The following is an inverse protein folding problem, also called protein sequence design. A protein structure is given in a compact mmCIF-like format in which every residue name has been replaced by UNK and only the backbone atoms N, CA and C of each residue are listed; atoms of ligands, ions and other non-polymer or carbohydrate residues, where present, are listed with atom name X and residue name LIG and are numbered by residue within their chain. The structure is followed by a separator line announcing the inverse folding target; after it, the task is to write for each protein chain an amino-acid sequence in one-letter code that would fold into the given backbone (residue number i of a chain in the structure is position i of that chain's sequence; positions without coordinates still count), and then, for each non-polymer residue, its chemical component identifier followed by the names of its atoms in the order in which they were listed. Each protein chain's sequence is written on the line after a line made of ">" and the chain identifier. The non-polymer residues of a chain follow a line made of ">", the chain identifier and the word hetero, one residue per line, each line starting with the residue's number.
data_IF_299429264796
#
_entry.id   IF_299429264796
#
_cell.length_a   1.000
_cell.length_b   1.000
_cell.length_c   1.000
_cell.angle_alpha   90.00
_cell.angle_beta   90.00
_cell.angle_gamma   90.00
#
_symmetry.space_group_name_H-M   'P 1'
#
loop_
_entity.id
_entity.type
_entity.pdbx_description
1 polymer ?
#
# COMPACT_ATOMS: atom_id res chain seq x y z
N UNK A 1 -19.15 -0.95 -1.60
CA UNK A 1 -19.08 -1.73 -0.76
C UNK A 1 -19.61 -1.99 0.46
N UNK A 2 -20.34 -2.77 0.28
CA UNK A 2 -21.55 -3.32 1.71
C UNK A 2 -20.87 -3.83 3.48
N UNK A 3 -19.52 -4.73 2.94
CA UNK A 3 -18.93 -5.17 3.52
C UNK A 3 -18.42 -4.72 4.50
N UNK A 4 -17.96 -4.59 5.95
CA UNK A 4 -17.43 -4.35 7.17
C UNK A 4 -16.48 -5.01 7.66
N UNK A 5 -15.46 -4.02 8.71
CA UNK A 5 -14.53 -5.32 9.53
C UNK A 5 -14.86 -4.57 10.39
N UNK A 6 -13.67 -5.50 11.74
CA UNK A 6 -13.76 -5.83 13.01
C UNK A 6 -12.85 -4.51 12.89
N UNK A 7 -13.08 -3.26 13.98
CA UNK A 7 -12.31 -2.76 14.14
C UNK A 7 -11.52 -2.45 15.39
N UNK A 8 -10.70 -1.77 15.80
CA UNK A 8 -9.23 -2.10 17.00
C UNK A 8 -10.40 -2.02 18.14
N UNK A 9 -11.51 -1.46 18.77
CA UNK A 9 -12.51 -1.68 19.68
C UNK A 9 -13.84 -2.65 19.39
N UNK A 10 -13.43 -3.36 18.45
CA UNK A 10 -14.19 -4.86 18.13
C UNK A 10 -15.58 -4.39 17.71
N UNK A 11 -16.08 -2.45 17.47
CA UNK A 11 -17.56 -2.63 16.42
C UNK A 11 -17.00 -2.90 14.88
N UNK A 12 -18.19 -2.87 14.03
CA UNK A 12 -17.96 -3.27 12.82
C UNK A 12 -17.86 -1.67 12.37
N UNK A 13 -16.72 -1.60 11.26
CA UNK A 13 -16.63 -0.47 10.86
C UNK A 13 -16.46 -0.39 9.15
N UNK A 14 -15.74 0.51 8.51
CA UNK A 14 -15.31 0.40 7.29
C UNK A 14 -13.76 0.29 7.38
N UNK A 15 -13.32 0.00 5.76
CA UNK A 15 -11.99 -0.64 5.73
C UNK A 15 -10.99 0.49 4.58
N UNK A 16 -9.72 0.54 5.20
CA UNK A 16 -9.30 1.17 4.91
C UNK A 16 -8.14 0.18 4.26
N UNK A 17 -7.45 1.00 2.69
CA UNK A 17 -6.56 0.45 1.50
C UNK A 17 -4.90 1.12 1.90
N UNK A 18 -4.15 0.68 1.43
CA UNK A 18 -2.88 0.37 1.12
C UNK A 18 -1.99 -0.21 0.05
N UNK A 19 -1.04 0.26 -0.43
CA UNK A 19 -0.21 -0.53 -0.99
C UNK A 19 1.74 0.02 -1.04
N UNK A 20 2.56 -0.88 -1.55
CA UNK A 20 3.56 -0.93 -2.21
C UNK A 20 4.03 -1.08 -3.71
N UNK A 21 4.09 -0.43 -4.12
CA UNK A 21 4.46 -0.25 -5.56
C UNK A 21 6.30 -0.20 -5.68
N UNK A 22 7.30 -1.31 -6.33
CA UNK A 22 8.02 -1.46 -6.72
C UNK A 22 8.96 -1.68 -8.08
N UNK A 23 9.13 -0.35 -8.01
CA UNK A 23 9.32 -0.15 -9.60
C UNK A 23 11.18 -0.39 -9.93
N UNK A 24 11.31 -1.04 -11.29
CA UNK A 24 12.81 -0.38 -11.40
C UNK A 24 13.80 0.50 -11.12
N UNK A 25 15.42 0.07 -11.23
CA UNK A 25 15.86 1.45 -10.50
C UNK A 25 16.00 2.59 -12.03
N UNK A 26 15.70 3.50 -11.20
CA UNK A 26 16.05 4.79 -11.93
C UNK A 26 14.50 5.43 -11.98
N UNK A 27 13.44 4.93 -11.59
CA UNK A 27 11.92 5.16 -11.64
C UNK A 27 11.48 5.94 -10.38
N UNK A 28 10.82 6.51 -10.26
CA UNK A 28 10.62 7.43 -9.59
C UNK A 28 9.04 7.63 -9.45
N UNK A 29 8.58 8.82 -7.75
CA UNK A 29 7.44 9.60 -8.22
C UNK A 29 7.76 10.83 -9.12
N UNK A 30 7.03 11.08 -9.96
CA UNK A 30 6.95 12.48 -10.83
C UNK A 30 7.00 13.31 -9.63
N UNK A 31 7.49 14.50 -10.24
CA UNK A 31 7.67 15.84 -9.66
C UNK A 31 6.35 16.54 -9.87
N UNK A 32 5.54 17.55 -8.91
CA UNK A 32 4.74 18.01 -9.08
C UNK A 32 4.32 18.84 -10.71
N UNK A 33 5.26 19.30 -10.88
CA UNK A 33 5.69 20.00 -11.81
C UNK A 33 5.36 19.41 -13.34
N UNK A 34 5.29 18.11 -13.27
CA UNK A 34 5.14 17.52 -14.16
C UNK A 34 4.47 16.63 -14.61
N UNK A 35 3.42 16.17 -13.78
CA UNK A 35 2.04 15.72 -13.56
C UNK A 35 0.88 17.15 -14.06
N UNK A 36 0.21 16.59 -15.38
CA UNK A 36 -0.77 17.25 -16.03
C UNK A 36 -1.91 17.11 -14.89
N UNK A 37 -2.84 18.11 -15.11
CA UNK A 37 -3.64 18.74 -14.33
C UNK A 37 -5.28 17.39 -14.20
N UNK A 38 -5.16 17.28 -15.21
CA UNK A 38 -5.88 15.65 -15.47
C UNK A 38 -5.85 14.78 -14.63
N UNK A 39 -4.18 14.20 -14.54
CA UNK A 39 -3.91 13.41 -13.45
C UNK A 39 -3.77 13.91 -12.05
N UNK A 40 -3.51 14.71 -11.82
CA UNK A 40 -3.82 15.68 -10.50
C UNK A 40 -4.91 15.40 -9.91
N UNK A 41 -5.95 15.65 -10.90
CA UNK A 41 -7.05 15.61 -10.14
C UNK A 41 -8.02 13.82 -9.83
N UNK A 42 -7.09 13.00 -10.76
CA UNK A 42 -7.40 11.36 -10.79
C UNK A 42 -6.60 10.84 -9.37
N UNK A 43 -5.35 11.26 -9.17
CA UNK A 43 -4.29 11.32 -7.71
C UNK A 43 -5.56 11.65 -6.46
N UNK A 44 -6.06 13.38 -6.84
CA UNK A 44 -6.65 13.77 -5.72
C UNK A 44 -6.12 13.89 -4.53
N UNK A 45 -5.91 13.33 -3.30
CA UNK A 45 -5.70 14.29 -2.08
C UNK A 45 -4.62 13.23 -1.65
N UNK A 46 -3.88 12.32 -2.61
CA UNK A 46 -3.25 11.00 -1.99
C UNK A 46 -1.61 11.24 -1.72
N UNK A 47 -1.17 11.29 -0.57
CA UNK A 47 0.46 11.21 -0.57
C UNK A 47 1.40 10.01 -0.26
N UNK A 48 1.68 9.90 -1.72
CA UNK A 48 2.98 8.98 -1.45
C UNK A 48 4.44 8.94 -0.91
N UNK A 49 4.68 8.13 -0.31
CA UNK A 49 6.25 7.85 0.66
C UNK A 49 7.05 7.16 0.18
N UNK A 50 8.45 7.37 -0.14
CA UNK A 50 9.14 6.61 -0.37
C UNK A 50 9.29 5.32 0.51
N UNK A 51 9.69 4.28 0.51
CA UNK A 51 9.79 3.37 1.46
C UNK A 51 10.74 3.51 2.48
N UNK A 52 12.46 4.68 1.91
CA UNK A 52 13.40 4.52 2.29
C UNK A 52 13.97 5.75 1.71
N UNK A 53 14.54 6.67 2.75
CA UNK A 53 15.10 7.51 1.76
C UNK A 53 16.25 7.82 0.63
N UNK A 54 17.08 6.40 0.48
CA UNK A 54 17.84 6.74 -0.99
C UNK A 54 17.02 5.23 -1.72
N UNK A 55 15.99 5.08 -1.57
CA UNK A 55 15.04 3.59 -1.96
C UNK A 55 13.76 4.71 -3.03
N UNK A 56 14.01 5.78 -3.78
CA UNK A 56 12.49 6.70 -4.19
C UNK A 56 11.93 5.77 -5.09
N UNK A 57 12.39 4.73 -5.88
CA UNK A 57 11.80 3.92 -6.67
C UNK A 57 11.00 2.51 -5.98
N UNK A 58 10.80 2.89 -4.78
CA UNK A 58 9.57 1.81 -3.77
C UNK A 58 8.55 2.86 -3.16
N UNK A 59 7.42 2.96 -3.39
CA UNK A 59 6.81 3.53 -3.31
C UNK A 59 5.69 3.31 -2.07
N UNK A 60 5.23 3.36 -1.07
CA UNK A 60 4.32 3.17 -0.40
C UNK A 60 3.44 4.18 -0.15
N UNK A 61 1.78 3.97 0.22
CA UNK A 61 0.81 4.16 0.18
C UNK A 61 0.16 4.29 1.30
N UNK A 62 -1.11 4.75 2.01
CA UNK A 62 -2.04 4.61 2.93
C UNK A 62 -1.43 4.68 4.20
N UNK A 63 -2.39 4.10 5.34
CA UNK A 63 -3.23 3.92 5.22
C UNK A 63 -4.68 5.00 4.98
N UNK A 64 -5.70 4.34 3.50
CA UNK A 64 -6.59 5.68 3.43
C UNK A 64 -7.74 5.32 2.91
N UNK A 65 -8.90 5.98 3.07
CA UNK A 65 -10.67 5.51 3.22
C UNK A 65 -10.23 4.16 1.99
N UNK A 66 -10.74 3.30 1.91
CA UNK A 66 -11.17 2.39 0.88
C UNK A 66 -12.45 2.52 0.03
N UNK A 67 -13.33 3.13 1.28
CA UNK A 67 -14.66 3.63 -0.08
C UNK A 67 -14.20 4.74 -1.05
N UNK A 68 -13.46 5.33 -0.73
CA UNK A 68 -13.22 6.82 -1.63
C UNK A 68 -12.24 6.48 -2.51
N UNK A 69 -11.21 5.30 -1.99
CA UNK A 69 -10.25 5.17 -2.97
C UNK A 69 -9.55 3.66 -3.38
N UNK A 70 -11.05 3.36 -4.56
CA UNK A 70 -10.99 1.74 -4.73
C UNK A 70 -10.02 1.54 -6.11
N UNK A 71 -9.39 2.90 -6.35
CA UNK A 71 -8.44 3.02 -7.33
C UNK A 71 -7.35 4.13 -7.17
N UNK A 72 -6.00 3.34 -7.16
CA UNK A 72 -5.00 4.32 -6.75
C UNK A 72 -3.68 4.66 -7.70
N UNK A 73 -4.13 5.75 -8.50
CA UNK A 73 -3.07 6.12 -9.33
C UNK A 73 -2.00 6.73 -9.06
N UNK A 74 -0.95 5.94 -9.31
CA UNK A 74 0.69 6.59 -8.85
C UNK A 74 1.46 7.05 -10.05
N UNK A 75 1.64 8.76 -9.83
CA UNK A 75 2.16 9.44 -10.96
C UNK A 75 4.12 9.15 -11.29
N UNK A 76 4.20 8.24 -11.94
CA UNK A 76 5.65 7.30 -11.85
C UNK A 76 6.44 8.39 -13.13
N UNK A 77 7.64 8.60 -13.23
CA UNK A 77 8.73 9.33 -14.09
C UNK A 77 9.88 8.24 -14.46
N UNK A 78 9.48 7.78 -15.63
CA UNK A 78 11.17 7.08 -15.83
C UNK A 78 12.36 7.88 -15.90
N UNK A 79 13.28 6.78 -16.00
CA UNK A 79 14.63 7.56 -15.79
C UNK A 79 14.68 7.33 -17.97
N UNK A 80 15.90 8.41 -17.69
CA UNK A 80 16.66 8.48 -19.33
C UNK A 80 17.92 7.84 -19.35
N UNK A 81 17.96 6.70 -20.22
CA UNK A 81 19.13 6.40 -20.55
C UNK A 81 20.49 6.48 -21.42
N UNK A 82 20.08 7.92 -21.84
CA UNK A 82 20.86 9.08 -22.30
C UNK A 82 21.59 9.78 -21.67
N UNK A 83 21.14 10.00 -19.74
CA UNK A 83 21.70 10.48 -18.96
C UNK A 83 22.30 10.26 -18.19
N UNK A 84 21.74 8.88 -17.53
CA UNK A 84 21.67 7.80 -16.96
C UNK A 84 22.47 6.90 -17.30
N UNK A 85 23.58 5.78 -17.14
CA UNK A 85 24.83 5.20 -17.13
C UNK A 85 24.26 3.55 -17.23
N UNK A 86 23.44 3.72 -15.51
CA UNK A 86 23.10 2.55 -15.13
C UNK A 86 21.75 1.63 -15.73
N UNK A 87 21.01 2.80 -16.28
CA UNK A 87 19.70 2.14 -16.90
C UNK A 87 20.26 1.98 -18.48
N UNK A 88 18.89 0.79 -18.85
CA UNK A 88 18.69 0.37 -20.06
C UNK A 88 17.88 0.46 -20.93
N UNK A 89 17.41 0.47 -22.06
CA UNK A 89 16.18 0.51 -22.69
C UNK A 89 16.20 -1.21 -22.75
N UNK A 90 15.15 -1.56 -21.74
CA UNK A 90 15.21 -3.51 -21.17
C UNK A 90 13.29 -3.26 -20.76
N UNK A 91 12.98 -4.50 -20.81
CA UNK A 91 11.60 -5.12 -19.94
C UNK A 91 11.91 -5.37 -19.14
N UNK A 92 11.45 -4.61 -17.85
CA UNK A 92 11.55 -4.45 -16.24
C UNK A 92 10.52 -4.90 -15.92
N UNK A 93 10.69 -5.59 -14.71
CA UNK A 93 9.55 -5.96 -13.69
C UNK A 93 8.94 -5.12 -12.94
N UNK A 94 7.53 -4.72 -12.39
CA UNK A 94 6.90 -3.78 -11.70
C UNK A 94 6.13 -4.83 -10.65
N UNK A 95 6.32 -4.86 -9.45
CA UNK A 95 5.88 -5.61 -7.99
C UNK A 95 4.78 -4.51 -7.36
N UNK A 96 3.40 -5.26 -7.36
CA UNK A 96 2.56 -4.58 -6.72
C UNK A 96 1.96 -5.38 -5.42
N UNK A 97 2.13 -4.80 -4.63
CA UNK A 97 1.54 -5.27 -2.97
C UNK A 97 0.35 -4.39 -2.28
N UNK A 98 -1.01 -5.20 -2.82
CA UNK A 98 -2.06 -4.21 -2.14
C UNK A 98 -2.51 -4.93 -0.78
N UNK A 99 -3.30 -4.17 0.00
CA UNK A 99 -3.93 -4.63 1.14
C UNK A 99 -4.66 -3.68 1.70
N UNK A 100 -6.15 -4.31 2.03
CA UNK A 100 -7.41 -3.71 2.60
C UNK A 100 -7.76 -4.23 3.87
N UNK A 101 -7.96 -3.52 4.74
CA UNK A 101 -8.89 -4.10 6.44
C UNK A 101 -7.17 -4.18 7.23
N UNK A 102 -7.58 -4.98 8.10
CA UNK A 102 -6.24 -4.75 9.33
C UNK A 102 -5.93 -6.10 8.99
N UNK A 103 -4.94 -6.16 9.47
CA UNK A 103 -4.10 -7.42 9.80
C UNK A 103 -4.11 -8.27 10.94
N UNK A 104 -3.65 -9.36 10.52
CA UNK A 104 -3.84 -10.56 11.55
C UNK A 104 -2.84 -10.66 12.99
N UNK A 105 -1.70 -9.89 12.44
CA UNK A 105 -0.67 -10.08 13.92
C UNK A 105 0.45 -8.69 13.90
N UNK A 106 0.44 -8.29 14.76
CA UNK A 106 1.24 -6.64 14.89
C UNK A 106 2.60 -7.29 15.07
N UNK A 107 3.50 -5.71 15.16
CA UNK A 107 4.92 -6.17 15.00
C UNK A 107 5.38 -6.39 16.05
N UNK A 108 5.11 -6.65 17.05
CA UNK A 108 5.76 -7.47 18.10
C UNK A 108 5.18 -8.85 18.46
N UNK A 109 4.71 -9.72 17.43
CA UNK A 109 4.14 -11.05 16.99
C UNK A 109 2.68 -11.41 17.77
N UNK A 110 1.82 -10.04 18.32
CA UNK A 110 1.02 -10.55 19.07
C UNK A 110 -0.53 -10.71 18.05
N UNK A 111 -1.64 -11.50 18.56
CA UNK A 111 -2.38 -12.00 17.21
C UNK A 111 -3.21 -10.45 17.66
N UNK A 112 -4.09 -9.90 16.51
CA UNK A 112 -5.17 -8.90 16.87
C UNK A 112 -6.25 -9.73 16.84
N UNK A 113 -7.38 -8.85 17.17
CA UNK A 113 -8.62 -9.07 17.22
C UNK A 113 -9.45 -9.41 15.63
N UNK A 114 -8.52 -9.25 14.93
CA UNK A 114 -9.28 -9.85 13.32
C UNK A 114 -8.18 -10.46 13.25
N UNK A 115 -8.67 -11.98 13.77
CA UNK A 115 -8.04 -13.71 13.98
C UNK A 115 -8.80 -14.62 14.50
N UNK A 116 -7.90 -15.93 14.37
CA UNK A 116 -8.81 -16.73 14.38
C UNK A 116 -8.29 -17.39 15.83
N UNK A 117 -8.80 -17.43 17.39
CA UNK A 117 -8.21 -18.11 18.46
C UNK A 117 -8.41 -19.38 18.07
N UNK A 118 -7.64 -20.26 18.99
CA UNK A 118 -7.33 -21.76 18.63
C UNK A 118 -7.71 -21.93 20.31
N UNK A 119 -8.13 -23.39 20.73
CA UNK A 119 -7.57 -23.88 22.10
C UNK A 119 -6.42 -24.02 22.17
N UNK A 120 -5.69 -23.66 23.46
CA UNK A 120 -4.33 -24.28 23.89
C UNK A 120 -4.20 -25.49 24.04
N UNK A 121 -5.00 -26.14 23.94
CA UNK A 121 -5.46 -27.67 25.12
C UNK A 121 -6.84 -28.30 24.45
N UNK A 122 -6.31 -29.87 24.22
CA UNK A 122 -7.67 -30.44 24.10
C UNK A 122 -8.97 -30.46 25.58
N UNK A 123 -9.72 -30.80 25.64
CA UNK A 123 -10.83 -30.68 26.48
C UNK A 123 -12.34 -30.45 26.48
N UNK A 124 -13.17 -30.23 27.56
CA UNK A 124 -14.36 -29.70 27.42
C UNK A 124 -14.04 -28.46 27.86
N UNK A 125 -14.89 -27.36 27.10
CA UNK A 125 -15.08 -25.76 27.78
C UNK A 125 -15.94 -26.22 29.20
N UNK A 126 -15.50 -25.37 29.87
CA UNK A 126 -16.49 -25.48 31.43
C UNK A 126 -17.09 -24.24 31.93
N UNK A 127 -16.50 -23.32 31.36
CA UNK A 127 -16.77 -21.81 31.37
C UNK A 127 -15.23 -20.50 31.27
#
# INVERSE_FOLDING_TARGET
>A
MQLKQVLANGKKGGLNVGAVLILPEGFKLAPPDRISPELKEKIGNLSFQSYRPNKKNILVIGPVPGKKYNEIVFPILSPDPARKKDVNFLKYPIYVGGNRGRGQIYPDGSKSNNTVYNATSTGIVKK
#
